data_IF_325835460802
#
_entry.id   IF_325835460802
#
_cell.length_a   1.000
_cell.length_b   1.000
_cell.length_c   1.000
_cell.angle_alpha   90.00
_cell.angle_beta   90.00
_cell.angle_gamma   90.00
#
_symmetry.space_group_name_H-M   'P 1'
#
loop_
_entity.id
_entity.type
_entity.pdbx_description
1 polymer ?
#
# COMPACT_ATOMS: atom_id res chain seq x y z
N UNK A 1 12.64 3.22 31.73
CA UNK A 1 13.26 3.25 30.21
C UNK A 1 11.86 2.51 29.32
N UNK A 2 11.26 1.53 29.89
CA UNK A 2 10.18 1.11 28.50
C UNK A 2 9.67 2.35 28.39
N UNK A 3 8.80 3.29 29.57
CA UNK A 3 8.20 4.20 28.75
C UNK A 3 8.90 5.41 27.77
N UNK A 4 9.99 5.28 27.75
CA UNK A 4 10.90 6.44 26.41
C UNK A 4 10.53 5.57 25.34
N UNK A 5 10.60 4.15 24.92
CA UNK A 5 11.04 3.57 24.26
C UNK A 5 8.93 3.66 23.63
N UNK A 6 8.29 3.34 24.41
CA UNK A 6 6.57 3.54 24.19
C UNK A 6 6.39 5.26 23.42
N UNK A 7 6.68 6.37 24.24
CA UNK A 7 6.90 7.53 23.80
C UNK A 7 7.17 7.52 22.50
N UNK A 8 8.51 7.11 22.36
CA UNK A 8 9.31 7.27 20.77
C UNK A 8 8.83 7.06 19.41
N UNK A 9 7.82 5.42 19.91
CA UNK A 9 7.63 4.59 18.80
C UNK A 9 6.34 5.17 18.71
N UNK A 10 5.77 5.71 19.71
CA UNK A 10 4.17 6.00 19.42
C UNK A 10 3.95 7.29 18.31
N UNK A 11 5.00 7.44 18.50
CA UNK A 11 5.15 9.54 17.51
C UNK A 11 5.10 8.90 16.10
N UNK A 12 6.36 7.99 15.48
CA UNK A 12 5.75 8.15 14.15
C UNK A 12 4.57 7.22 13.62
N UNK A 13 3.97 6.22 14.29
CA UNK A 13 2.92 5.55 14.42
C UNK A 13 1.60 6.54 14.20
N UNK A 14 1.35 7.44 15.28
CA UNK A 14 0.56 8.82 14.66
C UNK A 14 0.80 9.65 13.86
N UNK A 15 1.88 9.79 13.06
CA UNK A 15 2.19 10.25 12.70
C UNK A 15 1.58 9.87 11.49
N UNK A 16 2.14 8.91 10.99
CA UNK A 16 1.70 7.80 9.85
C UNK A 16 0.17 7.59 10.16
N UNK A 17 -0.65 7.66 11.09
CA UNK A 17 -2.08 7.43 11.23
C UNK A 17 -2.98 9.10 10.60
N UNK A 18 -1.92 9.94 11.07
CA UNK A 18 -2.31 11.16 10.99
C UNK A 18 -2.63 11.17 9.34
N UNK A 19 -1.12 11.20 8.81
CA UNK A 19 -0.90 11.64 7.52
C UNK A 19 -1.43 10.15 6.35
N UNK A 20 -1.81 9.37 6.68
CA UNK A 20 -3.15 8.36 6.26
C UNK A 20 -4.42 8.82 6.10
N UNK A 21 -4.83 9.64 7.02
CA UNK A 21 -6.35 9.78 7.23
C UNK A 21 -6.32 11.22 6.40
N UNK A 22 -5.16 12.33 6.22
CA UNK A 22 -5.54 13.36 6.03
C UNK A 22 -5.34 13.43 4.36
N UNK A 23 -4.13 12.72 3.93
CA UNK A 23 -3.98 12.04 2.59
C UNK A 23 -4.05 11.63 1.77
N UNK A 24 -4.89 10.36 2.42
CA UNK A 24 -5.52 9.49 1.66
C UNK A 24 -7.09 8.76 1.86
N UNK A 25 -7.28 9.20 3.49
CA UNK A 25 -8.62 8.29 3.50
C UNK A 25 -9.87 9.25 3.46
N UNK A 26 -9.19 10.86 3.69
CA UNK A 26 -10.37 11.87 2.93
C UNK A 26 -10.43 11.64 1.64
N UNK A 27 -9.31 11.38 0.70
CA UNK A 27 -10.19 11.55 -0.38
C UNK A 27 -10.69 10.81 -0.83
N UNK A 28 -10.05 9.90 -0.74
CA UNK A 28 -10.76 8.14 -1.08
C UNK A 28 -12.37 8.23 -0.35
N UNK A 29 -12.85 9.04 0.41
CA UNK A 29 -13.77 8.50 1.08
C UNK A 29 -14.82 9.80 0.30
N UNK A 30 -14.18 11.01 -0.05
CA UNK A 30 -15.05 11.83 -1.01
C UNK A 30 -14.54 11.55 -2.32
N UNK A 31 -14.00 10.97 -2.87
CA UNK A 31 -14.31 10.77 -4.22
C UNK A 31 -14.12 9.55 -4.76
N UNK A 32 -13.76 8.52 -3.97
CA UNK A 32 -13.18 7.60 -4.35
C UNK A 32 -14.37 6.43 -4.34
N UNK A 33 -15.58 6.59 -4.17
CA UNK A 33 -16.95 5.80 -4.26
C UNK A 33 -17.46 6.02 -5.28
N UNK A 34 -17.07 7.11 -6.32
CA UNK A 34 -17.88 7.05 -7.61
C UNK A 34 -17.64 5.76 -8.40
N UNK A 35 -18.54 5.14 -9.04
CA UNK A 35 -18.48 4.39 -10.22
C UNK A 35 -18.20 4.92 -11.64
N UNK A 36 -17.51 4.32 -12.15
CA UNK A 36 -17.03 3.83 -13.11
C UNK A 36 -17.55 3.19 -14.23
N UNK A 37 -17.83 3.78 -15.20
CA UNK A 37 -18.16 2.55 -16.82
C UNK A 37 -17.65 1.53 -17.15
N UNK A 38 -16.21 1.29 -16.82
CA UNK A 38 -15.45 0.00 -17.00
C UNK A 38 -14.75 -0.31 -15.79
N UNK A 39 -14.43 -1.75 -15.61
CA UNK A 39 -14.16 -2.30 -14.62
C UNK A 39 -12.54 -1.85 -14.46
N UNK A 40 -11.58 -1.64 -13.25
CA UNK A 40 -10.83 -1.28 -12.68
C UNK A 40 -9.67 -2.62 -13.55
N UNK A 41 -9.77 -4.01 -13.82
CA UNK A 41 -9.12 -4.57 -14.28
C UNK A 41 -8.75 -4.32 -15.77
N UNK A 42 -9.59 -3.48 -16.48
CA UNK A 42 -10.05 -3.26 -18.04
C UNK A 42 -8.71 -1.66 -17.97
N UNK A 43 -8.58 -1.02 -16.87
CA UNK A 43 -8.17 -0.09 -16.90
C UNK A 43 -5.86 -0.36 -16.87
N UNK A 44 -6.54 -1.32 -16.11
CA UNK A 44 -4.75 -2.06 -15.65
C UNK A 44 -4.14 -2.37 -16.94
N UNK A 45 -5.23 -3.26 -17.77
CA UNK A 45 -4.45 -4.08 -18.64
C UNK A 45 -4.79 -2.97 -20.41
N UNK A 46 -5.54 -1.60 -20.11
CA UNK A 46 -5.13 -0.63 -20.94
C UNK A 46 -3.92 0.05 -20.81
N UNK A 47 -3.52 0.46 -19.36
CA UNK A 47 -2.60 0.82 -19.21
C UNK A 47 -1.13 0.19 -19.69
N UNK A 48 -1.18 -0.92 -19.53
CA UNK A 48 -0.02 -2.21 -20.08
C UNK A 48 0.39 -2.35 -21.68
N UNK A 49 -1.22 -2.34 -22.07
CA UNK A 49 -0.98 -2.30 -23.57
C UNK A 49 -0.25 -0.75 -23.99
N UNK A 50 -0.83 0.30 -23.49
CA UNK A 50 -0.31 1.42 -24.25
C UNK A 50 1.34 1.87 -24.09
N UNK A 51 1.45 1.13 -22.83
CA UNK A 51 3.71 1.26 -22.61
C UNK A 51 3.90 -0.24 -23.06
N UNK A 52 3.19 -0.81 -24.01
CA UNK A 52 4.00 -1.93 -25.11
C UNK A 52 3.77 -3.27 -23.81
N UNK A 53 3.44 -3.34 -22.62
CA UNK A 53 3.50 -4.80 -22.22
C UNK A 53 2.04 -5.18 -22.37
N UNK A 54 1.97 -6.38 -23.98
CA UNK A 54 0.60 -6.62 -23.79
C UNK A 54 0.59 -8.39 -23.47
N UNK A 55 2.08 -8.81 -23.04
CA UNK A 55 2.06 -10.46 -22.65
C UNK A 55 2.78 -10.36 -20.81
N UNK A 56 1.83 -9.21 -19.93
CA UNK A 56 1.78 -9.60 -18.55
C UNK A 56 1.01 -9.82 -18.15
N UNK A 57 0.87 -11.01 -17.52
CA UNK A 57 -0.26 -11.46 -16.99
C UNK A 57 -1.40 -10.64 -15.63
N UNK A 58 -2.26 -10.55 -15.67
CA UNK A 58 -2.75 -9.87 -14.68
C UNK A 58 -3.44 -11.09 -13.63
N UNK A 59 -3.08 -11.29 -12.46
CA UNK A 59 -3.29 -11.96 -11.41
C UNK A 59 -4.28 -11.48 -10.53
N UNK A 60 -4.95 -12.30 -9.93
CA UNK A 60 -5.78 -11.90 -8.77
C UNK A 60 -4.96 -11.93 -7.41
N UNK A 61 -4.28 -11.59 -6.73
CA UNK A 61 -3.69 -11.62 -5.62
C UNK A 61 -4.13 -11.20 -3.76
N UNK A 62 -4.11 -12.11 -3.22
CA UNK A 62 -4.76 -12.45 -2.36
C UNK A 62 -3.74 -11.45 -0.96
N UNK A 63 -2.62 -10.94 -1.29
CA UNK A 63 -1.72 -10.54 -0.62
C UNK A 63 -1.70 -9.20 -0.23
N UNK A 64 -1.70 -8.52 0.95
CA UNK A 64 -1.69 -7.13 1.57
C UNK A 64 -0.28 -6.77 0.69
N UNK A 65 0.48 -7.43 0.23
CA UNK A 65 1.67 -6.53 -0.51
C UNK A 65 0.85 -6.97 -2.16
N UNK A 66 -0.30 -7.00 -2.15
CA UNK A 66 -0.32 -6.65 -4.06
C UNK A 66 -0.04 -5.66 -4.54
N UNK A 67 -0.14 -4.60 -3.93
CA UNK A 67 0.14 -3.02 -4.02
C UNK A 67 1.67 -3.08 -5.00
N UNK A 68 2.22 -3.86 -4.83
CA UNK A 68 3.85 -3.78 -5.18
C UNK A 68 3.64 -4.62 -6.26
N UNK A 69 2.68 -5.41 -6.94
CA UNK A 69 3.38 -6.48 -7.68
C UNK A 69 4.26 -7.36 -7.46
N UNK A 70 3.94 -8.81 -7.27
CA UNK A 70 4.64 -9.80 -7.51
C UNK A 70 6.18 -9.36 -8.52
N UNK A 71 7.04 -9.09 -8.05
CA UNK A 71 7.86 -8.97 -8.30
C UNK A 71 8.72 -9.88 -9.42
N UNK A 72 7.54 -10.70 -10.26
CA UNK A 72 7.91 -11.64 -11.39
C UNK A 72 8.09 -10.61 -12.62
N UNK A 73 8.96 -10.63 -13.57
CA UNK A 73 9.07 -10.11 -14.74
C UNK A 73 7.27 -9.99 -15.70
N UNK A 74 6.92 -10.78 -15.67
CA UNK A 74 5.42 -11.08 -16.04
C UNK A 74 4.11 -11.26 -15.63
N UNK A 75 4.39 -10.82 -14.48
CA UNK A 75 2.98 -10.75 -13.56
C UNK A 75 2.19 -9.42 -13.31
N UNK A 76 1.43 -8.89 -12.81
CA UNK A 76 0.92 -7.91 -12.37
C UNK A 76 -0.24 -8.56 -11.72
N UNK A 77 -0.06 -8.13 -10.06
CA UNK A 77 -1.04 -8.58 -8.91
C UNK A 77 -1.56 -7.76 -8.84
N UNK A 78 -2.88 -7.89 -9.12
CA UNK A 78 -4.11 -6.76 -8.63
C UNK A 78 -4.98 -7.48 -7.57
N UNK A 79 -5.08 -6.97 -6.61
CA UNK A 79 -6.37 -6.58 -5.59
C UNK A 79 -7.57 -7.70 -6.12
N UNK A 80 -7.96 -8.32 -5.26
CA UNK A 80 -9.18 -9.56 -5.74
C UNK A 80 -10.19 -8.55 -4.85
N UNK A 81 -10.97 -7.60 -6.30
CA UNK A 81 -12.25 -7.23 -6.02
C UNK A 81 -13.53 -7.81 -5.99
N UNK A 82 -13.57 -8.95 -6.25
CA UNK A 82 -14.92 -9.79 -5.56
C UNK A 82 -14.85 -10.43 -5.00
N UNK A 83 -13.78 -10.09 -3.25
CA UNK A 83 -14.14 -11.00 -2.65
C UNK A 83 -14.37 -9.88 -0.76
N UNK A 84 -14.18 -8.13 -1.43
CA UNK A 84 -13.99 -7.53 -0.67
C UNK A 84 -15.20 -6.39 -0.20
N UNK A 85 -15.39 -5.52 0.83
CA UNK A 85 -15.93 -4.17 0.24
C UNK A 85 -15.75 -3.47 -0.31
N UNK A 86 -14.68 -3.68 -1.69
CA UNK A 86 -14.68 -2.82 -2.46
C UNK A 86 -15.29 -3.57 -4.27
N UNK A 87 -15.67 -2.13 -4.50
CA UNK A 87 -16.61 -2.86 -6.14
C UNK A 87 -15.84 -2.54 -7.18
N UNK A 88 -15.24 -3.01 -7.93
CA UNK A 88 -14.88 -3.39 -9.04
C UNK A 88 -14.73 -2.14 -9.93
N UNK A 89 -16.11 -1.58 -9.96
CA UNK A 89 -15.69 -0.39 -11.10
C UNK A 89 -15.45 1.24 -9.96
N UNK A 90 -15.02 1.21 -8.76
CA UNK A 90 -15.14 2.18 -8.08
C UNK A 90 -13.50 2.74 -8.27
N UNK A 91 -13.71 4.12 -8.36
CA UNK A 91 -12.41 5.46 -8.33
C UNK A 91 -11.55 4.58 -8.14
N UNK A 92 -11.84 4.12 -6.21
CA UNK A 92 -10.40 3.79 -5.57
C UNK A 92 -9.95 2.70 -6.05
N UNK A 93 -10.69 2.00 -6.83
CA UNK A 93 -10.09 0.42 -7.18
C UNK A 93 -9.42 0.73 -8.90
N UNK A 94 -9.72 2.12 -9.27
CA UNK A 94 -9.55 2.07 -10.62
C UNK A 94 -7.92 2.67 -10.38
N UNK A 95 -7.84 3.48 -9.18
CA UNK A 95 -6.95 4.18 -8.82
C UNK A 95 -5.88 3.32 -8.24
N UNK A 96 -6.17 2.06 -7.38
CA UNK A 96 -5.33 0.82 -6.66
C UNK A 96 -4.26 0.50 -8.22
N UNK A 97 -5.10 -0.32 -9.23
CA UNK A 97 -4.69 -1.29 -10.63
C UNK A 97 -4.20 -0.06 -11.27
N UNK A 98 -4.15 1.53 -11.68
CA UNK A 98 -3.07 2.19 -11.57
C UNK A 98 -1.92 2.18 -11.26
N UNK A 99 -1.97 2.25 -9.65
CA UNK A 99 -0.56 1.86 -8.88
C UNK A 99 0.17 0.92 -9.08
N UNK A 100 -0.96 -0.27 -9.07
CA UNK A 100 -0.04 -1.51 -9.30
C UNK A 100 0.64 -1.49 -10.32
N UNK A 101 -0.07 -1.26 -11.52
CA UNK A 101 0.59 -1.34 -12.97
C UNK A 101 2.04 0.10 -12.66
N UNK A 102 1.87 0.79 -12.25
CA UNK A 102 2.98 2.12 -12.29
C UNK A 102 4.08 1.17 -11.07
N UNK A 103 3.54 0.80 -10.42
CA UNK A 103 4.88 0.12 -8.97
C UNK A 103 5.31 -0.78 -10.54
N UNK A 104 4.76 -1.60 -11.01
CA UNK A 104 5.48 -2.76 -11.99
C UNK A 104 6.00 -1.77 -12.68
N UNK A 105 6.33 -1.07 -13.94
CA UNK A 105 6.67 -0.38 -14.61
C UNK A 105 7.86 0.51 -13.60
N UNK A 106 7.89 0.96 -12.75
CA UNK A 106 9.20 1.23 -11.76
C UNK A 106 9.90 0.09 -11.67
N UNK A 107 9.67 -0.70 -10.86
CA UNK A 107 10.22 -2.23 -10.60
C UNK A 107 11.38 -2.15 -11.75
N UNK A 108 10.99 -2.28 -13.17
CA UNK A 108 11.53 -2.54 -14.45
C UNK A 108 12.70 -0.85 -14.66
N UNK A 109 12.37 -0.24 -14.24
CA UNK A 109 13.80 0.68 -14.25
C UNK A 109 14.06 1.22 -12.73
N UNK A 110 14.03 1.22 -11.51
CA UNK A 110 14.43 1.27 -10.70
C UNK A 110 14.17 0.15 -9.62
N UNK A 111 14.86 -1.49 -9.48
CA UNK A 111 14.20 -2.72 -9.12
C UNK A 111 15.07 -2.26 -7.78
N UNK A 112 16.29 -1.67 -7.24
CA UNK A 112 16.64 -1.19 -6.03
C UNK A 112 15.51 -0.05 -4.92
N UNK A 113 14.77 0.38 -5.39
CA UNK A 113 14.01 1.06 -4.94
C UNK A 113 12.90 0.03 -4.33
N UNK A 114 12.13 -0.63 -5.19
CA UNK A 114 11.27 -1.80 -5.29
C UNK A 114 11.61 -2.69 -3.83
N UNK A 115 12.96 -2.99 -4.01
CA UNK A 115 13.15 -4.21 -3.14
C UNK A 115 13.16 -3.44 -1.90
N UNK A 116 13.60 -2.25 -1.68
CA UNK A 116 13.96 -1.74 -0.53
C UNK A 116 12.26 -1.87 0.18
N UNK A 117 11.26 -1.33 -1.00
CA UNK A 117 10.00 -1.48 -0.18
C UNK A 117 9.18 -2.58 -0.31
N UNK A 118 9.50 -3.29 -1.09
CA UNK A 118 8.90 -4.80 -0.73
C UNK A 118 9.26 -5.83 0.86
N UNK A 119 10.69 -5.22 0.86
CA UNK A 119 11.41 -5.49 2.60
C UNK A 119 10.88 -4.61 3.14
N UNK A 120 10.49 -3.41 3.25
CA UNK A 120 9.36 -2.88 4.20
C UNK A 120 8.41 -3.21 4.52
N UNK A 121 7.57 -3.57 3.52
CA UNK A 121 6.47 -4.03 3.46
C UNK A 121 5.98 -5.55 4.25
N UNK A 122 7.36 -6.41 3.72
CA UNK A 122 7.44 -7.81 4.82
C UNK A 122 8.00 -7.74 5.92
N UNK A 123 8.37 -6.35 6.52
CA UNK A 123 9.13 -6.43 8.16
C UNK A 123 8.07 -5.64 8.66
N UNK A 124 7.43 -5.07 8.22
CA UNK A 124 6.15 -4.41 8.69
C UNK A 124 4.77 -5.37 8.67
N UNK A 125 4.77 -6.54 8.16
CA UNK A 125 3.72 -7.28 8.13
C UNK A 125 4.14 -8.65 9.25
N UNK A 126 5.30 -8.73 8.96
CA UNK A 126 6.46 -10.25 9.90
C UNK A 126 6.44 -9.91 10.85
N UNK A 127 7.15 -8.44 11.15
CA UNK A 127 7.96 -8.54 12.50
C UNK A 127 7.61 -7.89 13.61
N UNK A 128 6.10 -7.50 13.20
CA UNK A 128 4.99 -7.51 14.39
C UNK A 128 4.50 -8.50 15.20
N UNK A 129 4.43 -9.56 13.99
CA UNK A 129 3.31 -11.04 14.81
C UNK A 129 4.68 -11.73 15.03
N UNK A 130 6.07 -12.20 14.98
CA UNK A 130 7.14 -12.29 15.88
C UNK A 130 7.04 -12.09 16.95
N UNK A 131 7.28 -10.74 17.05
CA UNK A 131 7.54 -10.23 18.40
C UNK A 131 6.67 -10.35 19.67
N UNK A 132 5.01 -10.61 18.95
CA UNK A 132 4.02 -11.06 19.49
C UNK A 132 4.40 -12.39 20.26
N UNK A 133 4.92 -13.27 19.54
CA UNK A 133 5.40 -14.69 19.76
C UNK A 133 6.02 -14.58 20.49
N UNK A 134 7.33 -13.83 20.44
CA UNK A 134 8.33 -13.88 21.55
C UNK A 134 8.34 -13.50 22.49
N UNK A 135 7.29 -11.88 22.76
CA UNK A 135 6.77 -12.02 24.24
C UNK A 135 5.79 -12.46 24.71
N UNK A 136 4.97 -13.39 24.28
CA UNK A 136 4.11 -14.48 24.86
C UNK A 136 5.06 -15.51 25.54
N UNK A 137 6.11 -16.02 24.68
CA UNK A 137 6.82 -17.02 25.30
C UNK A 137 7.80 -16.50 26.73
N UNK A 138 8.40 -15.42 26.55
CA UNK A 138 8.94 -14.73 27.48
C UNK A 138 8.28 -14.37 28.97
N UNK A 139 6.99 -14.12 28.40
CA UNK A 139 6.24 -13.87 29.77
C UNK A 139 5.79 -15.05 30.20
N UNK A 140 5.46 -16.55 29.49
CA UNK A 140 5.29 -17.87 30.05
C UNK A 140 6.44 -18.12 30.97
N UNK A 141 7.71 -17.87 30.50
CA UNK A 141 9.02 -18.43 31.65
C UNK A 141 9.15 -17.37 32.26
N UNK A 142 8.08 -16.69 32.99
CA UNK A 142 8.49 -15.54 34.22
C UNK A 142 9.94 -14.55 33.87
N UNK A 143 10.53 -14.59 32.94
CA UNK A 143 11.51 -13.65 32.56
C UNK A 143 10.81 -12.11 32.34
N UNK A 144 9.55 -11.59 32.00
CA UNK A 144 9.74 -10.42 31.59
C UNK A 144 8.55 -9.75 32.15
N UNK A 145 8.71 -8.72 32.55
CA UNK A 145 7.23 -8.07 33.31
C UNK A 145 6.16 -7.42 31.88
N UNK A 146 5.02 -7.61 32.12
CA UNK A 146 4.33 -7.69 31.66
C UNK A 146 4.35 -5.91 30.79
N UNK A 147 4.37 -5.08 31.45
CA UNK A 147 4.58 -4.08 30.91
C UNK A 147 6.23 -3.22 29.94
N UNK A 148 7.00 -4.08 30.02
CA UNK A 148 8.49 -4.64 28.96
C UNK A 148 8.04 -4.93 27.63
N UNK A 149 6.79 -6.43 27.94
CA UNK A 149 6.50 -6.56 26.62
C UNK A 149 5.69 -6.00 25.69
N UNK A 150 4.45 -5.14 26.39
CA UNK A 150 3.58 -4.39 25.79
C UNK A 150 4.84 -3.28 25.15
N UNK A 151 5.32 -2.54 25.81
CA UNK A 151 6.74 -1.43 24.87
C UNK A 151 7.52 -1.97 23.60
N UNK A 152 7.95 -3.43 23.81
CA UNK A 152 8.52 -3.77 22.61
C UNK A 152 7.30 -4.15 21.39
N UNK A 153 6.55 -4.30 21.88
CA UNK A 153 5.55 -4.52 20.42
C UNK A 153 5.20 -3.40 19.98
N UNK A 154 4.53 -2.23 20.63
CA UNK A 154 4.26 -1.18 20.16
C UNK A 154 5.64 -0.56 19.72
N UNK A 155 6.96 -0.62 20.24
CA UNK A 155 8.55 -0.41 19.64
C UNK A 155 8.82 -1.09 18.38
N UNK A 156 8.27 -2.11 18.10
CA UNK A 156 8.67 -3.32 17.05
C UNK A 156 7.44 -2.30 15.75
N UNK A 157 6.44 -2.05 16.11
CA UNK A 157 5.34 -0.94 14.98
C UNK A 157 5.29 0.15 14.77
N UNK A 158 6.33 1.07 15.76
CA UNK A 158 6.61 2.22 15.49
C UNK A 158 7.99 2.39 14.62
N UNK A 159 8.99 1.16 14.75
CA UNK A 159 10.41 0.57 13.23
C UNK A 159 9.60 0.38 12.56
N UNK A 160 8.87 -0.55 12.26
CA UNK A 160 7.59 -1.09 11.12
C UNK A 160 7.42 0.40 10.40
N UNK A 161 6.48 1.49 11.01
CA UNK A 161 5.94 2.80 10.48
C UNK A 161 7.08 3.41 9.76
N UNK A 162 7.95 3.79 11.08
CA UNK A 162 9.53 4.09 10.45
C UNK A 162 9.59 3.93 9.11
N UNK A 163 9.80 2.78 8.83
CA UNK A 163 10.14 1.97 7.69
C UNK A 163 9.20 1.95 6.06
N UNK A 164 8.53 2.02 6.86
CA UNK A 164 7.13 2.56 5.79
C UNK A 164 7.12 3.48 4.65
N UNK A 165 6.97 4.44 6.16
CA UNK A 165 7.57 5.93 5.86
C UNK A 165 8.73 6.53 5.22
N UNK A 166 9.78 5.62 4.97
CA UNK A 166 10.76 6.15 4.45
C UNK A 166 10.85 5.89 3.18
N UNK A 167 10.16 4.00 3.01
CA UNK A 167 9.98 3.81 1.23
C UNK A 167 8.47 4.49 0.73
N UNK A 168 7.73 5.21 1.32
CA UNK A 168 6.71 5.90 0.74
C UNK A 168 7.21 6.62 -0.43
N UNK A 169 8.55 7.12 -0.58
CA UNK A 169 8.51 7.91 -1.80
C UNK A 169 8.35 7.44 -2.98
N UNK A 170 8.79 5.58 -2.90
CA UNK A 170 8.94 4.82 -4.44
C UNK A 170 7.28 4.88 -4.40
N UNK A 171 6.11 5.19 -3.63
CA UNK A 171 4.70 4.75 -4.09
C UNK A 171 4.47 6.09 -4.32
N UNK A 172 4.96 7.51 -3.96
CA UNK A 172 4.33 8.55 -4.48
C UNK A 172 5.46 8.72 -5.99
N UNK A 173 6.11 7.86 -6.43
CA UNK A 173 6.57 7.81 -7.81
C UNK A 173 5.97 7.47 -8.48
N UNK A 174 5.63 6.42 -8.28
CA UNK A 174 4.81 5.36 -9.12
C UNK A 174 3.26 6.10 -9.20
N UNK A 175 3.30 6.93 -7.98
CA UNK A 175 1.57 7.15 -8.47
C UNK A 175 1.74 8.42 -9.63
N UNK A 176 2.78 9.33 -9.26
CA UNK A 176 3.06 10.05 -10.60
C UNK A 176 3.38 9.99 -11.82
N UNK A 177 3.85 8.58 -12.20
CA UNK A 177 4.13 7.88 -13.26
C UNK A 177 2.61 7.66 -13.45
N UNK A 178 2.11 6.71 -12.97
CA UNK A 178 0.43 6.28 -13.16
C UNK A 178 -0.35 7.58 -13.52
N UNK A 179 -0.06 8.63 -13.12
CA UNK A 179 -0.99 9.89 -13.69
C UNK A 179 -0.59 10.49 -14.76
N UNK A 180 0.44 10.39 -15.30
CA UNK A 180 1.51 11.09 -16.46
C UNK A 180 1.27 10.03 -17.66
N UNK A 181 0.72 8.38 -17.16
CA UNK A 181 0.74 7.78 -18.34
C UNK A 181 -0.93 8.26 -18.22
N UNK A 182 -1.59 8.12 -17.70
CA UNK A 182 -3.26 8.06 -17.73
C UNK A 182 -3.72 9.29 -18.71
N UNK A 183 -2.76 10.41 -18.56
CA UNK A 183 -2.72 11.88 -18.82
C UNK A 183 -2.90 11.47 -20.40
N UNK A 184 -1.19 11.11 -20.49
CA UNK A 184 -0.89 11.13 -22.04
C UNK A 184 -1.15 10.33 -22.37
N UNK A 185 -1.86 8.88 -22.37
CA UNK A 185 -2.53 7.66 -23.14
C UNK A 185 -4.32 8.16 -23.29
N UNK A 186 -4.64 8.89 -22.45
CA UNK A 186 -6.11 8.92 -22.71
C UNK A 186 -6.73 7.19 -22.57
N UNK A 187 -6.33 6.72 -21.13
CA UNK A 187 -6.72 5.72 -21.18
C UNK A 187 -8.50 5.56 -20.66
N UNK A 188 -9.19 6.43 -20.42
CA UNK A 188 -10.34 6.79 -19.69
C UNK A 188 -10.82 7.49 -21.01
N UNK A 189 -12.33 7.20 -21.50
CA UNK A 189 -13.15 7.47 -22.44
C UNK A 189 -13.61 9.09 -22.40
N UNK A 190 -13.93 9.42 -20.55
CA UNK A 190 -14.25 10.90 -20.36
C UNK A 190 -13.30 11.83 -19.75
N UNK A 191 -12.67 12.74 -19.65
CA UNK A 191 -11.99 13.71 -18.93
C UNK A 191 -12.66 13.70 -17.44
N UNK A 192 -13.45 13.87 -17.15
CA UNK A 192 -13.71 13.46 -15.59
C UNK A 192 -13.46 12.25 -14.77
N UNK A 193 -13.52 11.55 -15.52
CA UNK A 193 -12.99 10.38 -14.88
C UNK A 193 -11.73 10.11 -14.49
N UNK A 194 -10.82 10.56 -15.79
CA UNK A 194 -9.43 11.19 -15.08
C UNK A 194 -9.44 11.87 -13.72
N UNK A 195 -9.91 12.96 -14.05
CA UNK A 195 -9.97 14.34 -13.20
C UNK A 195 -10.41 13.98 -11.57
N UNK A 196 -10.84 12.37 -11.43
CA UNK A 196 -11.04 11.69 -10.32
C UNK A 196 -9.70 10.82 -9.66
N UNK A 197 -9.44 10.11 -10.78
CA UNK A 197 -8.94 9.11 -10.52
C UNK A 197 -7.19 9.27 -9.97
N UNK A 198 -6.74 10.62 -10.47
CA UNK A 198 -5.57 11.08 -10.13
C UNK A 198 -5.02 11.16 -9.45
N UNK A 199 -5.78 12.25 -8.50
CA UNK A 199 -6.07 12.62 -6.94
C UNK A 199 -6.29 11.12 -6.13
N UNK A 200 -7.04 10.07 -6.62
CA UNK A 200 -7.33 8.78 -5.68
C UNK A 200 -5.98 8.28 -5.86
N UNK A 201 -4.84 8.31 -6.90
CA UNK A 201 -3.92 7.42 -6.76
C UNK A 201 -3.35 8.11 -5.92
N UNK A 202 -2.72 9.25 -6.03
CA UNK A 202 -1.92 9.91 -5.01
C UNK A 202 -2.30 9.38 -3.43
N UNK A 203 -3.96 9.33 -3.34
CA UNK A 203 -4.17 9.20 -2.16
C UNK A 203 -4.15 7.29 -1.43
N UNK A 204 -4.18 6.46 -2.91
CA UNK A 204 -3.81 4.84 -2.27
C UNK A 204 -2.54 4.80 -2.11
N UNK A 205 -1.76 5.85 -2.57
CA UNK A 205 0.10 5.43 -2.11
C UNK A 205 0.16 5.91 -0.94
N UNK A 206 -0.64 6.59 -0.20
CA UNK A 206 -0.27 7.32 1.61
C UNK A 206 -1.35 6.00 2.44
N UNK A 207 -1.98 5.62 1.70
CA UNK A 207 -3.10 4.64 2.75
C UNK A 207 -1.27 3.10 2.89
N UNK A 208 -0.62 2.79 2.02
CA UNK A 208 0.15 2.20 2.22
C UNK A 208 1.37 2.17 3.47
N UNK A 209 1.74 3.12 3.67
CA UNK A 209 1.97 3.89 4.88
C UNK A 209 1.82 3.16 6.17
N UNK A 210 0.67 2.76 6.43
CA UNK A 210 0.44 2.28 7.64
C UNK A 210 0.57 0.71 7.50
N UNK A 211 1.05 -0.23 8.83
CA UNK A 211 1.61 -1.29 8.83
C UNK A 211 0.97 -2.71 8.36
N UNK A 212 0.55 -3.41 7.93
CA UNK A 212 -0.36 -4.31 7.56
C UNK A 212 -1.10 -5.03 8.83
N UNK A 213 -0.66 -4.67 10.12
CA UNK A 213 -1.09 -5.29 11.41
C UNK A 213 -2.49 -4.00 11.57
N UNK A 214 -2.34 -2.43 11.77
CA UNK A 214 -2.93 -1.50 11.73
C UNK A 214 -3.89 -1.58 10.78
N UNK A 215 -3.70 -2.23 9.28
CA UNK A 215 -4.31 -1.66 7.94
C UNK A 215 -5.83 -2.91 8.06
N UNK A 216 -5.37 -3.99 8.87
CA UNK A 216 -6.22 -4.66 8.90
C UNK A 216 -7.34 -4.61 10.05
N UNK A 217 -6.98 -3.93 11.04
CA UNK A 217 -7.55 -3.47 12.46
C UNK A 217 -8.93 -2.00 11.77
N UNK A 218 -8.63 -1.44 10.50
CA UNK A 218 -9.07 -0.21 10.63
C UNK A 218 -9.88 -0.97 8.89
#
# INVERSE_FOLDING_TARGET
MHRVILFLSLIPLLAAIILRRFNGDRVLRRDGQELLTTPAEQTARKMLNAMGHENVELKQARSPWAILGSSSKSVVELPDYTRGKRHPGTVESHAHAALCVAVFLLSEREPQLTGKREWALRFGHVFPVFTVICVVFALVVGKLPALWGLSIIVGSLGLAACAQVLTLACELRAATLASVVLEKKRIFPRFSDEEFVVPAIRAQAWRAIVPGLLARLM
#
